data_IF_413553978110
#
_entry.id   IF_413553978110
#
_cell.length_a   1.000
_cell.length_b   1.000
_cell.length_c   1.000
_cell.angle_alpha   90.00
_cell.angle_beta   90.00
_cell.angle_gamma   90.00
#
_symmetry.space_group_name_H-M   'P 1'
#
loop_
_entity.id
_entity.type
_entity.pdbx_description
1 polymer ?
#
# COMPACT_ATOMS: atom_id res chain seq x y z
N UNK A 1 6.74 -4.40 10.79
CA UNK A 1 5.44 -3.35 9.71
C UNK A 1 5.60 -4.05 8.39
N UNK A 2 4.43 -4.38 7.74
CA UNK A 2 4.53 -3.90 6.58
C UNK A 2 3.43 -3.06 5.68
N UNK A 3 4.40 -2.18 4.82
CA UNK A 3 4.52 -0.80 4.88
C UNK A 3 3.85 -0.92 2.91
N UNK A 4 3.51 -0.25 2.35
CA UNK A 4 3.12 0.23 0.77
C UNK A 4 2.61 -1.10 0.15
N UNK A 5 1.13 -1.55 0.94
CA UNK A 5 0.74 -3.01 0.31
C UNK A 5 1.88 -3.92 0.20
N UNK A 6 3.01 -4.10 1.20
CA UNK A 6 4.06 -5.35 1.06
C UNK A 6 5.05 -4.85 0.32
N UNK A 7 5.43 -4.01 -0.02
CA UNK A 7 7.04 -3.62 -0.70
C UNK A 7 7.99 -2.92 -0.16
N UNK A 8 7.48 -2.69 1.33
CA UNK A 8 8.62 -2.64 2.44
C UNK A 8 8.31 -3.41 4.06
N UNK A 9 8.69 -3.99 4.53
CA UNK A 9 8.88 -4.96 5.71
C UNK A 9 9.90 -4.68 6.33
N UNK A 10 9.73 -4.01 7.54
CA UNK A 10 10.36 -3.47 8.32
C UNK A 10 10.07 -4.34 9.96
N UNK A 11 11.17 -4.68 10.66
CA UNK A 11 11.05 -4.47 12.03
C UNK A 11 11.59 -3.63 13.09
N UNK A 12 11.31 -3.59 14.26
CA UNK A 12 12.07 -2.75 15.75
C UNK A 12 13.16 -3.29 15.69
N UNK A 13 14.32 -3.27 15.94
CA UNK A 13 15.53 -3.49 16.04
C UNK A 13 15.93 -2.44 17.13
N UNK A 14 17.26 -3.51 18.04
CA UNK A 14 17.76 -3.14 19.55
C UNK A 14 18.20 -1.01 19.00
N UNK A 15 19.05 -1.11 17.81
CA UNK A 15 19.74 -0.15 17.48
C UNK A 15 19.15 1.10 16.38
N UNK A 16 18.65 0.19 15.31
CA UNK A 16 17.66 0.41 14.13
C UNK A 16 16.35 0.14 14.47
N UNK A 17 15.26 1.16 14.62
CA UNK A 17 14.07 0.98 14.17
C UNK A 17 13.48 0.65 13.52
N UNK A 18 13.76 1.06 12.38
CA UNK A 18 13.61 0.03 11.20
C UNK A 18 14.18 -0.86 10.47
N UNK A 19 14.45 -1.45 10.82
CA UNK A 19 15.74 -2.99 10.47
C UNK A 19 14.84 -3.83 9.47
N UNK A 20 15.37 -3.32 8.22
CA UNK A 20 14.64 -3.92 6.73
C UNK A 20 14.49 -5.91 6.81
N UNK A 21 13.74 -6.05 6.50
CA UNK A 21 13.21 -7.28 6.56
C UNK A 21 13.27 -7.93 5.12
N UNK A 22 12.59 -6.88 4.13
CA UNK A 22 12.26 -7.08 2.85
C UNK A 22 11.96 -5.45 1.89
N UNK A 23 12.76 -5.33 0.67
CA UNK A 23 12.18 -4.44 0.13
C UNK A 23 11.89 -5.29 -1.44
N UNK A 24 11.21 -4.58 -1.69
CA UNK A 24 10.91 -4.77 -3.36
C UNK A 24 10.47 -3.23 -3.77
N UNK A 25 11.41 -2.73 -4.48
CA UNK A 25 11.58 -1.64 -5.72
C UNK A 25 10.54 -1.69 -6.58
N UNK A 26 9.72 -0.20 -7.09
CA UNK A 26 9.71 0.02 -8.86
C UNK A 26 11.14 -0.01 -9.66
N UNK A 27 11.08 -0.60 -10.61
CA UNK A 27 11.75 -0.20 -11.70
C UNK A 27 12.02 1.23 -12.02
N UNK A 28 13.22 1.57 -12.04
CA UNK A 28 13.94 3.18 -11.78
C UNK A 28 13.20 3.70 -13.62
N UNK A 29 13.60 2.35 -14.62
CA UNK A 29 13.40 2.85 -15.96
C UNK A 29 11.65 3.57 -16.15
N UNK A 30 10.89 2.58 -15.37
CA UNK A 30 9.44 2.47 -15.54
C UNK A 30 9.04 3.72 -15.22
N UNK A 31 9.65 4.29 -13.68
CA UNK A 31 9.29 4.58 -12.68
C UNK A 31 9.48 6.65 -13.16
N UNK A 32 10.78 6.22 -13.99
CA UNK A 32 11.44 7.23 -15.04
C UNK A 32 10.36 7.79 -16.25
N UNK A 33 9.69 6.83 -17.02
CA UNK A 33 9.10 6.94 -17.58
C UNK A 33 7.31 7.53 -17.17
N UNK A 34 6.79 6.82 -15.86
CA UNK A 34 5.73 7.64 -15.88
C UNK A 34 5.69 8.85 -15.18
N UNK A 35 7.15 9.38 -14.44
CA UNK A 35 7.00 10.58 -14.16
C UNK A 35 6.95 11.86 -15.37
N UNK A 36 7.58 11.36 -16.69
CA UNK A 36 7.48 11.81 -17.78
C UNK A 36 6.08 11.85 -18.49
N UNK A 37 5.57 11.04 -18.66
CA UNK A 37 4.06 11.01 -18.25
C UNK A 37 3.36 12.10 -18.05
N UNK A 38 3.24 11.85 -16.77
CA UNK A 38 2.94 12.95 -15.59
C UNK A 38 3.17 14.36 -16.42
N UNK A 39 4.18 14.87 -16.54
CA UNK A 39 4.81 15.82 -16.65
C UNK A 39 4.76 16.49 -17.80
N UNK A 40 4.54 15.41 -18.70
CA UNK A 40 3.93 15.99 -19.91
C UNK A 40 2.01 16.40 -20.50
N UNK A 41 1.69 15.11 -19.80
CA UNK A 41 0.20 14.82 -20.42
C UNK A 41 -0.72 15.29 -18.83
N UNK A 42 -0.55 15.20 -17.97
CA UNK A 42 -1.24 15.16 -16.73
C UNK A 42 -0.52 16.51 -15.21
N UNK A 43 -0.50 17.51 -15.95
CA UNK A 43 0.61 18.18 -15.15
C UNK A 43 0.17 18.31 -13.88
N UNK A 44 -1.61 18.26 -13.69
CA UNK A 44 -2.41 18.47 -12.82
C UNK A 44 -2.20 17.47 -11.70
N UNK A 45 -1.57 16.02 -11.98
CA UNK A 45 -1.55 15.19 -10.81
C UNK A 45 -0.78 15.20 -10.02
N UNK A 46 -0.78 15.28 -9.04
CA UNK A 46 0.32 15.37 -8.18
C UNK A 46 0.78 14.21 -7.79
N UNK A 47 2.52 14.10 -7.36
CA UNK A 47 3.17 12.73 -7.85
C UNK A 47 3.97 12.77 -6.31
N UNK A 48 3.42 11.59 -5.42
CA UNK A 48 3.83 11.30 -4.57
C UNK A 48 4.89 10.15 -4.33
N UNK A 49 6.05 10.33 -3.98
CA UNK A 49 7.15 9.32 -4.07
C UNK A 49 7.69 8.87 -2.94
N UNK A 50 7.36 7.48 -2.85
CA UNK A 50 7.42 6.35 -1.11
C UNK A 50 8.98 5.65 -1.17
N UNK A 51 10.06 6.14 -0.26
CA UNK A 51 11.15 5.91 -0.55
C UNK A 51 11.34 5.48 1.15
N UNK A 52 11.42 4.53 1.93
CA UNK A 52 11.76 3.76 3.27
C UNK A 52 10.84 4.35 3.55
N UNK A 53 11.19 5.51 4.96
CA UNK A 53 10.29 6.39 5.93
C UNK A 53 10.09 7.56 5.18
N UNK A 54 10.86 8.13 4.05
CA UNK A 54 10.58 9.39 3.41
C UNK A 54 9.53 9.27 2.24
N UNK A 55 9.24 10.63 2.20
CA UNK A 55 7.56 10.85 1.19
C UNK A 55 8.83 11.87 0.58
N UNK A 56 8.59 11.90 -0.97
CA UNK A 56 9.22 13.20 -1.70
C UNK A 56 8.10 13.29 -2.41
N UNK A 57 8.36 14.93 -3.07
CA UNK A 57 7.43 15.92 -3.92
C UNK A 57 8.06 16.87 -4.52
N UNK A 58 7.82 16.90 -5.90
CA UNK A 58 8.25 18.47 -6.73
C UNK A 58 7.98 19.72 -6.28
N UNK A 59 6.53 19.61 -5.65
CA UNK A 59 6.13 20.68 -5.00
C UNK A 59 5.04 20.49 -4.07
N UNK A 60 4.94 21.48 -3.21
CA UNK A 60 3.35 21.21 -2.21
C UNK A 60 1.94 22.13 -3.25
N UNK A 61 1.12 20.79 -3.24
CA UNK A 61 -0.01 21.27 -3.50
C UNK A 61 -0.98 21.20 -2.98
N UNK A 62 -2.03 21.28 -3.18
CA UNK A 62 -3.66 20.76 -2.34
C UNK A 62 -3.88 19.43 -2.28
N UNK A 63 -3.65 18.27 -2.87
CA UNK A 63 -3.57 16.96 -3.02
C UNK A 63 -1.94 16.72 -1.83
N UNK A 64 -0.91 17.18 -1.99
CA UNK A 64 0.47 16.77 -0.68
C UNK A 64 -0.80 17.58 0.18
N UNK A 65 -1.56 18.70 0.57
CA UNK A 65 -1.77 19.47 1.64
C UNK A 65 -2.94 18.30 2.49
N UNK A 66 -3.44 17.64 1.33
CA UNK A 66 -4.65 16.66 1.70
C UNK A 66 -4.37 15.27 2.43
N UNK A 67 -3.23 14.86 1.95
CA UNK A 67 -2.23 13.72 1.99
C UNK A 67 -1.84 13.94 3.14
N UNK A 68 -1.09 15.19 3.59
CA UNK A 68 -0.19 15.43 4.87
C UNK A 68 -0.73 15.53 5.71
N UNK A 69 -2.25 16.20 5.82
CA UNK A 69 -3.06 16.12 6.99
C UNK A 69 -3.82 14.79 7.11
N UNK A 70 -3.76 13.85 6.40
CA UNK A 70 -4.36 12.37 6.25
C UNK A 70 -3.29 11.54 7.48
N UNK A 71 -2.19 11.49 7.15
CA UNK A 71 -1.26 10.91 7.18
C UNK A 71 -0.31 11.18 8.41
N UNK A 72 -0.52 12.66 8.56
CA UNK A 72 0.52 13.27 9.74
C UNK A 72 1.68 13.75 9.43
N UNK A 73 2.30 13.03 8.04
CA UNK A 73 3.79 13.07 7.48
C UNK A 73 3.77 14.62 6.86
N UNK A 74 4.81 15.16 6.79
CA UNK A 74 5.68 15.76 6.06
C UNK A 74 6.23 15.46 4.84
N UNK A 75 6.03 16.44 3.65
CA UNK A 75 7.12 15.63 2.56
C UNK A 75 8.27 16.10 2.31
N UNK A 76 9.05 15.82 1.56
CA UNK A 76 10.40 16.34 1.26
C UNK A 76 10.09 16.97 -0.50
N UNK A 77 10.65 18.11 0.00
CA UNK A 77 10.47 19.10 -1.60
C UNK A 77 11.76 18.52 -2.14
N UNK A 78 11.82 17.84 -3.15
CA UNK A 78 13.09 17.36 -3.91
C UNK A 78 12.86 16.96 -5.73
N UNK A 79 13.80 17.26 -6.46
CA UNK A 79 13.71 16.85 -7.76
C UNK A 79 13.81 15.26 -8.32
N UNK A 80 12.86 14.99 -8.28
CA UNK A 80 12.28 13.07 -8.49
C UNK A 80 13.50 12.57 -9.28
N UNK A 81 13.40 13.27 -10.74
CA UNK A 81 14.10 12.84 -11.56
C UNK A 81 15.80 12.71 -11.39
N UNK A 82 16.06 13.80 -10.43
CA UNK A 82 17.80 13.58 -9.78
C UNK A 82 17.55 12.96 -8.73
N UNK A 83 16.90 12.65 -7.52
CA UNK A 83 16.67 11.49 -6.74
C UNK A 83 16.39 9.91 -7.61
N UNK A 84 16.05 9.73 -8.49
CA UNK A 84 15.95 8.20 -9.20
C UNK A 84 17.29 7.91 -10.15
N UNK A 85 17.88 9.23 -11.06
CA UNK A 85 19.32 9.00 -11.23
C UNK A 85 20.76 9.32 -10.36
N UNK A 86 20.70 10.17 -10.23
CA UNK A 86 21.97 10.31 -9.61
C UNK A 86 22.04 9.36 -7.87
N UNK A 87 21.13 9.60 -6.80
CA UNK A 87 20.82 9.23 -5.53
C UNK A 87 20.52 7.58 -5.83
N UNK A 88 19.76 7.15 -6.74
CA UNK A 88 19.34 6.04 -6.70
C UNK A 88 18.26 5.27 -5.58
N UNK A 89 17.79 6.30 -5.57
CA UNK A 89 16.31 5.81 -4.19
C UNK A 89 16.28 4.49 -4.37
N UNK A 90 15.83 4.01 -3.60
CA UNK A 90 14.66 2.75 -3.69
C UNK A 90 13.68 2.62 -3.14
N UNK A 91 12.84 3.11 -4.24
CA UNK A 91 11.27 3.99 -4.16
C UNK A 91 10.32 2.20 -4.11
N UNK A 92 9.68 2.58 -3.26
CA UNK A 92 8.73 1.49 -3.00
C UNK A 92 6.93 1.39 -3.30
N UNK A 93 6.46 2.87 -3.45
CA UNK A 93 5.13 3.22 -3.90
C UNK A 93 5.43 4.74 -4.72
N UNK A 94 4.52 5.13 -5.63
CA UNK A 94 4.15 5.92 -5.94
C UNK A 94 2.41 6.28 -5.80
N UNK A 95 2.43 7.57 -5.23
CA UNK A 95 0.96 8.02 -5.03
C UNK A 95 0.66 8.95 -6.26
N UNK A 96 -0.63 8.63 -7.26
CA UNK A 96 -1.03 9.71 -7.69
C UNK A 96 -1.98 9.88 -7.29
N UNK A 97 -2.45 11.46 -7.38
CA UNK A 97 -3.54 12.21 -6.65
C UNK A 97 -3.93 13.11 -7.54
N UNK A 98 -5.38 13.20 -8.13
CA UNK A 98 -5.90 14.58 -8.98
C UNK A 98 -7.27 14.40 -8.92
N UNK A 99 -7.74 14.74 -10.27
CA UNK A 99 -9.35 14.36 -10.29
C UNK A 99 -9.97 13.05 -10.21
N UNK A 100 -10.64 12.29 -10.08
CA UNK A 100 -11.14 11.20 -10.26
C UNK A 100 -11.13 10.97 -11.64
N UNK A 101 -11.65 11.92 -12.37
CA UNK A 101 -11.58 11.94 -14.10
C UNK A 101 -10.76 11.09 -14.79
N UNK A 102 -9.30 12.14 -14.14
CA UNK A 102 -8.01 12.59 -14.64
C UNK A 102 -7.36 11.17 -14.19
N UNK A 103 -7.81 11.07 -13.14
CA UNK A 103 -7.29 9.56 -12.39
C UNK A 103 -7.65 7.94 -13.15
N UNK A 104 -8.89 8.20 -14.16
CA UNK A 104 -9.51 6.98 -14.65
C UNK A 104 -8.39 7.20 -15.79
N UNK A 105 -8.63 8.40 -16.50
CA UNK A 105 -8.01 8.68 -17.91
C UNK A 105 -6.23 7.77 -17.73
N UNK A 106 -5.64 8.59 -16.92
CA UNK A 106 -4.57 8.27 -15.95
C UNK A 106 -4.26 6.54 -16.45
N UNK A 107 -5.17 5.86 -15.54
CA UNK A 107 -5.01 4.50 -15.36
C UNK A 107 -4.89 3.77 -16.73
N UNK A 108 -6.05 4.27 -17.36
CA UNK A 108 -6.61 3.79 -18.78
C UNK A 108 -4.90 3.78 -19.54
N UNK A 109 -4.44 4.94 -19.74
CA UNK A 109 -2.94 5.10 -20.19
C UNK A 109 -2.24 3.90 -19.58
N UNK A 110 -2.27 3.76 -18.24
CA UNK A 110 -0.87 3.28 -17.74
C UNK A 110 -1.03 1.76 -17.97
N UNK A 111 -2.49 1.16 -18.12
CA UNK A 111 -2.68 -0.07 -18.33
C UNK A 111 -2.14 -0.56 -20.20
N UNK A 112 -2.28 0.54 -20.67
CA UNK A 112 -1.98 0.36 -22.28
C UNK A 112 -0.66 0.40 -22.33
N UNK A 113 0.39 0.77 -21.22
CA UNK A 113 1.41 1.04 -21.07
C UNK A 113 2.02 -0.47 -20.91
N UNK A 114 2.59 -1.20 -21.26
CA UNK A 114 3.26 -2.31 -21.29
C UNK A 114 4.63 -2.33 -20.60
N UNK A 115 4.45 -2.01 -19.26
CA UNK A 115 4.90 -1.88 -18.21
C UNK A 115 5.31 -3.49 -17.63
N UNK A 116 6.58 -3.59 -17.61
CA UNK A 116 6.95 -5.30 -16.94
C UNK A 116 6.80 -5.61 -15.89
N UNK A 117 6.84 -4.38 -14.73
CA UNK A 117 7.45 -4.54 -13.58
C UNK A 117 6.30 -3.69 -12.57
N UNK A 118 5.66 -2.85 -13.25
CA UNK A 118 4.50 -2.29 -12.29
C UNK A 118 3.27 -2.71 -12.33
N UNK A 119 2.87 -2.30 -11.38
CA UNK A 119 1.18 -2.88 -10.98
C UNK A 119 0.54 -1.19 -10.41
N UNK A 120 -0.60 -1.51 -10.90
CA UNK A 120 -1.81 0.42 -10.65
C UNK A 120 -2.92 -0.24 -10.00
N UNK A 121 -3.13 0.10 -8.91
CA UNK A 121 -3.94 -0.14 -8.33
C UNK A 121 -4.93 1.42 -7.66
N UNK A 122 -5.97 1.74 -7.70
CA UNK A 122 -6.97 2.73 -7.28
C UNK A 122 -7.46 2.28 -5.86
N UNK A 123 -6.58 3.06 -4.26
CA UNK A 123 -6.97 3.14 -3.41
C UNK A 123 -8.23 4.01 -2.68
N UNK A 124 -8.44 4.97 -3.72
CA UNK A 124 -9.69 5.69 -3.24
C UNK A 124 -9.98 6.21 -5.33
N UNK A 125 -10.97 6.74 -5.44
CA UNK A 125 -11.78 7.27 -6.83
C UNK A 125 -10.37 8.42 -6.96
N UNK A 126 -9.92 8.92 -6.43
CA UNK A 126 -9.22 9.52 -6.61
C UNK A 126 -7.36 9.66 -6.33
N UNK A 127 -7.37 8.57 -6.22
CA UNK A 127 -5.48 8.16 -5.66
C UNK A 127 -5.42 6.97 -6.19
N UNK A 128 -4.62 7.28 -7.42
CA UNK A 128 -3.34 5.84 -8.37
C UNK A 128 -1.99 5.62 -7.34
N UNK A 129 -2.22 4.33 -6.95
CA UNK A 129 -1.33 3.64 -6.08
C UNK A 129 -0.24 2.71 -7.63
N UNK A 130 1.06 3.17 -7.34
CA UNK A 130 1.71 2.49 -8.59
C UNK A 130 2.47 1.89 -7.26
N UNK A 131 3.14 0.24 -7.64
CA UNK A 131 3.44 -0.46 -6.92
C UNK A 131 4.26 -1.50 -7.40
N UNK A 132 5.33 -2.56 -7.50
CA UNK A 132 5.67 -3.48 -8.27
C UNK A 132 4.70 -4.67 -8.57
N UNK A 133 4.51 -5.38 -9.66
CA UNK A 133 3.60 -6.24 -9.74
C UNK A 133 3.19 -7.61 -8.59
N UNK A 134 4.73 -7.97 -8.05
CA UNK A 134 4.80 -8.87 -7.29
C UNK A 134 4.22 -8.40 -5.42
N UNK A 135 4.26 -7.17 -5.56
CA UNK A 135 3.80 -6.36 -3.96
C UNK A 135 2.26 -6.78 -4.01
N UNK A 136 2.00 -7.35 -3.01
CA UNK A 136 0.81 -7.70 -2.71
C UNK A 136 0.57 -8.15 -0.37
N UNK A 137 -0.46 -7.62 -0.13
CA UNK A 137 -0.45 -8.02 1.30
C UNK A 137 -0.60 -9.34 1.81
N UNK A 138 -0.99 -10.07 1.13
CA UNK A 138 -0.94 -11.57 0.96
C UNK A 138 0.55 -12.14 0.99
N UNK A 139 1.89 -11.59 -0.02
CA UNK A 139 2.79 -12.05 0.10
C UNK A 139 3.37 -11.46 1.26
N UNK A 140 3.11 -10.34 1.49
CA UNK A 140 3.41 -9.61 2.91
C UNK A 140 3.21 -10.60 3.91
N UNK A 141 2.29 -11.14 4.04
CA UNK A 141 1.87 -11.79 5.55
C UNK A 141 2.68 -13.03 5.44
N UNK A 142 3.04 -13.99 4.07
CA UNK A 142 3.74 -15.28 3.87
C UNK A 142 5.12 -14.86 4.11
N UNK A 143 5.69 -13.39 4.21
CA UNK A 143 6.95 -13.00 4.38
C UNK A 143 7.20 -12.83 6.05
N UNK A 144 6.23 -12.27 6.79
CA UNK A 144 6.15 -11.76 8.10
C UNK A 144 5.87 -12.95 8.67
N UNK A 145 5.19 -14.42 8.54
CA UNK A 145 4.57 -14.97 9.28
C UNK A 145 6.10 -16.03 8.88
N UNK A 146 6.82 -16.11 7.58
CA UNK A 146 7.95 -17.34 7.69
C UNK A 146 9.38 -16.71 8.83
N UNK A 147 9.67 -15.15 8.86
CA UNK A 147 10.43 -14.49 9.73
C UNK A 147 10.07 -14.72 10.64
N UNK A 148 9.32 -15.13 11.12
CA UNK A 148 8.60 -15.18 12.63
C UNK A 148 8.46 -17.06 13.08
N UNK A 149 8.55 -18.09 11.79
CA UNK A 149 8.75 -19.14 11.71
C UNK A 149 6.93 -19.44 11.96
N UNK A 150 5.94 -18.69 11.95
CA UNK A 150 4.71 -19.11 12.37
C UNK A 150 3.84 -19.82 10.90
N UNK A 151 3.58 -20.98 11.41
CA UNK A 151 2.31 -21.47 9.52
C UNK A 151 1.19 -20.24 9.20
N UNK A 152 1.01 -20.00 7.93
CA UNK A 152 0.07 -19.06 7.57
C UNK A 152 -1.38 -19.31 8.09
N UNK A 153 -1.60 -21.18 8.91
CA UNK A 153 -2.71 -21.16 9.49
C UNK A 153 -3.16 -20.94 10.56
N UNK A 154 -2.01 -20.00 11.45
CA UNK A 154 -2.07 -20.06 12.34
C UNK A 154 -1.78 -18.40 12.33
N UNK A 155 -2.07 -17.47 11.34
CA UNK A 155 -2.54 -15.76 11.31
C UNK A 155 -3.94 -15.73 11.28
N UNK A 156 -4.00 -14.68 11.60
CA UNK A 156 -5.53 -13.56 11.82
C UNK A 156 -5.39 -12.36 10.39
N UNK A 157 -5.98 -12.54 9.17
CA UNK A 157 -6.12 -11.40 8.93
C UNK A 157 -7.34 -10.57 8.64
N UNK A 158 -7.26 -9.43 9.15
CA UNK A 158 -8.57 -8.76 9.22
C UNK A 158 -8.46 -7.10 8.02
N UNK A 159 -9.38 -7.09 7.20
CA UNK A 159 -9.43 -6.13 6.21
C UNK A 159 -10.52 -5.70 5.54
N UNK A 160 -10.90 -4.91 5.15
CA UNK A 160 -12.14 -4.21 4.61
C UNK A 160 -12.02 -4.00 2.88
N UNK A 161 -11.35 -4.37 2.27
CA UNK A 161 -11.15 -3.58 0.64
C UNK A 161 -10.61 -4.82 -0.05
N UNK A 162 -10.94 -4.81 -1.58
CA UNK A 162 -10.52 -5.72 -2.67
C UNK A 162 -8.78 -6.07 -2.56
N UNK A 163 -7.98 -5.40 -1.94
CA UNK A 163 -6.57 -5.41 -1.85
C UNK A 163 -6.69 -6.46 -0.27
N UNK A 164 -7.18 -6.57 0.78
CA UNK A 164 -7.18 -7.24 1.16
C UNK A 164 -7.72 -8.85 1.15
N UNK A 165 -8.54 -8.61 0.52
CA UNK A 165 -8.99 -10.29 -0.05
C UNK A 165 -7.99 -11.30 -0.31
N UNK A 166 -7.33 -10.95 -1.15
CA UNK A 166 -6.30 -12.23 -1.58
C UNK A 166 -5.50 -12.99 0.11
N UNK A 167 -5.46 -12.01 0.72
CA UNK A 167 -4.69 -11.59 2.29
C UNK A 167 -5.48 -12.41 3.58
N UNK A 168 -6.61 -12.00 3.53
CA UNK A 168 -8.20 -12.50 3.93
C UNK A 168 -8.06 -13.98 3.74
N UNK A 169 -7.61 -14.53 1.93
CA UNK A 169 -8.86 -16.16 1.55
C UNK A 169 -7.36 -16.86 2.41
N UNK A 170 -6.04 -16.01 2.45
CA UNK A 170 -4.73 -16.95 2.69
C UNK A 170 -4.60 -17.23 4.03
N UNK A 171 -4.78 -16.38 5.28
CA UNK A 171 -4.69 -16.76 6.63
C UNK A 171 -5.54 -17.90 7.03
N UNK A 172 -4.91 -17.94 8.20
CA UNK A 172 -6.35 -19.04 9.06
C UNK A 172 -7.16 -19.37 9.36
N UNK A 173 -7.62 -17.73 9.53
CA UNK A 173 -8.76 -16.84 10.23
C UNK A 173 -8.66 -15.29 8.90
N UNK A 174 -9.70 -15.94 8.16
CA UNK A 174 -9.74 -14.53 7.59
C UNK A 174 -11.28 -13.76 7.80
N UNK A 175 -10.83 -12.36 7.75
CA UNK A 175 -12.04 -11.60 8.92
C UNK A 175 -12.09 -10.07 8.06
N UNK A 176 -13.20 -9.90 7.72
CA UNK A 176 -14.08 -8.33 6.70
C UNK A 176 -14.35 -7.79 8.09
N UNK A 177 -14.56 -6.34 7.67
CA UNK A 177 -14.92 -5.64 8.35
C UNK A 177 -16.42 -5.31 8.09
N UNK A 178 -17.00 -4.99 8.98
CA UNK A 178 -18.42 -4.77 8.62
C UNK A 178 -18.83 -3.33 7.71
N UNK A 179 -18.17 -2.55 7.07
CA UNK A 179 -17.82 -1.97 6.08
C UNK A 179 -17.43 -2.20 4.94
N UNK A 180 -17.32 -3.78 4.64
CA UNK A 180 -16.56 -3.85 3.82
C UNK A 180 -17.31 -4.05 2.64
N UNK A 181 -16.88 -4.28 1.30
CA UNK A 181 -17.98 -5.25 0.25
C UNK A 181 -18.17 -6.49 0.29
N UNK A 182 -19.38 -6.71 -0.28
CA UNK A 182 -19.67 -7.88 -0.07
C UNK A 182 -18.80 -9.11 -0.43
N UNK A 183 -18.38 -8.79 -1.96
CA UNK A 183 -17.16 -10.03 -2.22
C UNK A 183 -15.84 -10.33 -1.41
N UNK A 184 -15.47 -9.18 -0.65
CA UNK A 184 -14.62 -9.55 0.57
C UNK A 184 -15.21 -9.92 1.31
N UNK A 185 -16.78 -9.73 2.28
CA UNK A 185 -17.39 -10.29 3.25
C UNK A 185 -17.49 -12.11 3.06
N UNK A 186 -18.00 -12.39 1.42
CA UNK A 186 -18.30 -13.43 1.10
C UNK A 186 -16.71 -14.50 1.14
N UNK A 187 -16.05 -13.91 1.13
CA UNK A 187 -14.32 -14.28 0.60
C UNK A 187 -13.36 -14.70 2.19
N UNK A 188 -14.41 -13.92 3.65
CA UNK A 188 -13.56 -13.96 4.73
C UNK A 188 -14.40 -15.05 5.39
N UNK A 189 -13.92 -15.89 6.55
CA UNK A 189 -13.95 -16.87 7.28
C UNK A 189 -15.45 -16.48 8.40
N UNK A 190 -15.34 -14.97 8.67
CA UNK A 190 -16.10 -14.14 9.67
C UNK A 190 -16.13 -13.07 9.16
N UNK A 191 -17.00 -11.98 9.22
CA UNK A 191 -17.71 -10.59 9.68
C UNK A 191 -17.27 -10.05 10.94
N UNK A 192 -16.30 -8.72 11.22
CA UNK A 192 -16.86 -7.94 12.51
C UNK A 192 -17.64 -6.90 12.14
N UNK A 193 -17.42 -6.18 12.96
CA UNK A 193 -18.14 -4.88 13.17
C UNK A 193 -17.00 -4.03 12.20
N UNK A 194 -18.00 -2.81 12.08
CA UNK A 194 -17.91 -1.26 11.01
C UNK A 194 -16.23 -0.83 11.65
N UNK A 195 -15.32 -0.65 11.00
CA UNK A 195 -13.99 0.27 11.61
C UNK A 195 -14.76 1.11 12.24
N UNK A 196 -15.45 1.98 12.36
CA UNK A 196 -16.08 3.18 13.24
C UNK A 196 -16.57 2.63 14.28
N UNK A 197 -16.92 0.90 14.24
CA UNK A 197 -17.34 0.03 15.71
C UNK A 197 -16.73 -0.57 16.30
N UNK A 198 -15.21 -0.28 16.42
CA UNK A 198 -14.09 -0.98 17.13
C UNK A 198 -13.90 -2.56 16.15
N UNK A 199 -14.23 -2.80 15.32
CA UNK A 199 -14.29 -3.92 14.85
C UNK A 199 -13.19 -5.11 14.80
N UNK A 200 -12.01 -4.26 14.80
CA UNK A 200 -10.73 -5.04 15.42
C UNK A 200 -11.09 -5.43 16.37
N UNK A 201 -11.05 -4.76 17.26
CA UNK A 201 -10.85 -4.79 18.63
C UNK A 201 -12.00 -6.00 18.91
N UNK A 202 -12.94 -5.50 18.40
CA UNK A 202 -14.12 -6.90 19.02
C UNK A 202 -13.95 -8.31 18.54
N UNK A 203 -13.43 -8.36 17.64
CA UNK A 203 -13.26 -9.63 17.17
C UNK A 203 -11.67 -10.27 17.55
N UNK A 204 -10.91 -9.66 18.13
CA UNK A 204 -9.71 -10.17 18.85
C UNK A 204 -10.40 -10.78 20.39
N UNK A 205 -10.98 -10.08 21.15
CA UNK A 205 -11.54 -10.04 22.19
C UNK A 205 -12.23 -11.21 22.39
N UNK A 206 -13.08 -11.22 21.21
CA UNK A 206 -14.08 -12.61 20.75
C UNK A 206 -12.84 -13.89 20.97
N UNK A 207 -12.14 -14.16 20.07
CA UNK A 207 -10.96 -15.00 19.85
C UNK A 207 -9.95 -15.15 21.14
N UNK A 208 -9.68 -14.49 21.51
CA UNK A 208 -9.13 -14.84 22.77
C UNK A 208 -10.08 -15.45 24.14
N UNK A 209 -11.49 -14.40 24.31
CA UNK A 209 -12.37 -15.60 25.07
C UNK A 209 -12.38 -16.91 24.35
N UNK A 210 -12.53 -17.37 23.50
CA UNK A 210 -12.95 -18.85 23.21
C UNK A 210 -11.38 -19.46 23.54
N UNK A 211 -10.53 -18.98 23.70
CA UNK A 211 -9.10 -19.88 23.89
C UNK A 211 -9.08 -20.48 25.41
N UNK A 212 -9.98 -19.45 26.21
CA UNK A 212 -9.84 -19.82 27.28
C UNK A 212 -11.01 -20.55 28.09
N UNK A 213 -11.70 -21.57 26.90
CA UNK A 213 -12.54 -22.61 27.59
C UNK A 213 -12.02 -24.56 26.62
#
# INVERSE_FOLDING_TARGET
>A
MACYNGALIVREGEDDPFQQIFSQELNVGETLQLIELLTKKFKTISISLYSGSDWYVESVDEWVEQEAAITKLEPIVANLNQLLLEQRLPVHKLLLIGSTSEIEQLKEVCESLNLETSSFYLSKENYLEVTHYQVSKEKALTIVANHYQIPVENTMAIGDNFNDLPMIKLSGMGVAMGNAPEEVTKGATIQTATNDENGVSKVLLNQILLQEI
#
